data_IF_933329742736
#
_entry.id   IF_933329742736
#
_cell.length_a   1.000
_cell.length_b   1.000
_cell.length_c   1.000
_cell.angle_alpha   90.00
_cell.angle_beta   90.00
_cell.angle_gamma   90.00
#
_symmetry.space_group_name_H-M   'P 1'
#
loop_
_entity.id
_entity.type
_entity.pdbx_description
1 polymer ?
#
# COMPACT_ATOMS: atom_id res chain seq x y z
N UNK A 1 8.48 -11.80 10.53
CA UNK A 1 9.01 -10.27 10.39
C UNK A 1 7.24 -9.88 10.00
N UNK A 2 6.55 -9.22 10.77
CA UNK A 2 5.17 -7.89 10.52
C UNK A 2 5.23 -7.47 9.56
N UNK A 3 5.39 -7.22 7.90
CA UNK A 3 5.09 -6.14 7.32
C UNK A 3 4.02 -5.45 6.62
N UNK A 4 3.82 -4.19 6.55
CA UNK A 4 2.74 -3.86 5.94
C UNK A 4 2.90 -3.05 4.53
N UNK A 5 2.09 -3.12 3.66
CA UNK A 5 1.86 -2.63 2.30
C UNK A 5 0.78 -1.97 1.84
N UNK A 6 1.32 -1.04 1.46
CA UNK A 6 0.14 0.00 0.52
C UNK A 6 0.45 -0.97 -0.72
N UNK A 7 -1.43 -0.68 -0.99
CA UNK A 7 -1.78 -0.90 -2.96
C UNK A 7 -2.37 0.29 -3.12
N UNK A 8 -2.33 0.35 -4.31
CA UNK A 8 -2.82 1.87 -4.97
C UNK A 8 -2.77 1.22 -6.71
N UNK A 9 -4.02 1.55 -7.22
CA UNK A 9 -4.63 1.58 -8.75
C UNK A 9 -5.26 2.72 -8.89
N UNK A 10 -4.86 3.21 -10.37
CA UNK A 10 -5.84 4.14 -10.65
C UNK A 10 -6.44 3.70 -12.17
N UNK A 11 -5.74 2.69 -12.69
CA UNK A 11 -6.40 2.57 -14.47
C UNK A 11 -6.70 1.31 -14.50
N UNK A 12 -7.28 0.60 -15.85
CA UNK A 12 -7.58 -0.25 -16.01
C UNK A 12 -8.53 -1.39 -14.61
N UNK A 13 -9.89 -0.81 -14.38
CA UNK A 13 -10.44 -1.50 -13.18
C UNK A 13 -9.53 -1.48 -11.85
N UNK A 14 -9.27 -0.52 -11.51
CA UNK A 14 -8.17 -0.21 -10.31
C UNK A 14 -8.98 -1.55 -8.75
N UNK A 15 -9.98 -1.52 -8.81
CA UNK A 15 -10.58 -2.42 -7.76
C UNK A 15 -10.17 -3.75 -8.61
N UNK A 16 -10.25 -4.45 -9.50
CA UNK A 16 -9.60 -5.43 -9.94
C UNK A 16 -8.06 -5.73 -9.63
N UNK A 17 -7.75 -4.57 -10.06
CA UNK A 17 -6.09 -4.96 -9.80
C UNK A 17 -5.30 -5.07 -8.64
N UNK A 18 -6.22 -4.13 -7.58
CA UNK A 18 -6.06 -4.45 -6.33
C UNK A 18 -6.75 -5.31 -5.30
N UNK A 19 -7.45 -5.58 -5.94
CA UNK A 19 -8.10 -7.37 -5.13
C UNK A 19 -7.53 -8.26 -5.92
N UNK A 20 -6.92 -8.61 -6.87
CA UNK A 20 -6.00 -9.37 -7.55
C UNK A 20 -4.60 -9.69 -7.18
N UNK A 21 -4.23 -7.90 -6.56
CA UNK A 21 -2.95 -8.07 -5.56
C UNK A 21 -3.09 -8.81 -4.57
N UNK A 22 -3.87 -8.39 -4.04
CA UNK A 22 -4.05 -8.91 -2.50
C UNK A 22 -3.84 -10.40 -2.35
N UNK A 23 -4.83 -10.99 -3.95
CA UNK A 23 -4.46 -12.66 -3.73
C UNK A 23 -3.34 -13.19 -3.82
N UNK A 24 -2.83 -12.29 -5.33
CA UNK A 24 -1.16 -12.56 -5.38
C UNK A 24 -0.08 -12.37 -3.96
N UNK A 25 -0.24 -11.33 -3.42
CA UNK A 25 0.44 -11.28 -1.77
C UNK A 25 0.42 -12.25 -0.98
N UNK A 26 -0.72 -13.11 -0.96
CA UNK A 26 -0.62 -14.22 -0.36
C UNK A 26 -0.16 -15.34 -0.98
N UNK A 27 0.29 -15.06 -2.32
CA UNK A 27 0.48 -16.42 -2.78
C UNK A 27 2.17 -16.31 -3.47
N UNK A 28 2.45 -15.54 -2.56
CA UNK A 28 4.38 -15.40 -2.88
C UNK A 28 5.19 -16.11 -1.99
N UNK A 29 6.30 -16.16 -2.38
CA UNK A 29 7.10 -17.77 -1.69
C UNK A 29 7.45 -16.50 -0.03
N UNK A 30 7.82 -17.60 0.56
CA UNK A 30 8.11 -17.05 2.07
C UNK A 30 7.21 -16.05 2.63
N UNK A 31 5.95 -15.35 2.51
CA UNK A 31 5.16 -14.95 2.85
C UNK A 31 4.05 -15.31 2.67
N UNK A 32 2.90 -14.63 4.34
CA UNK A 32 1.45 -15.57 4.29
C UNK A 32 1.07 -14.19 4.81
N UNK A 33 -0.46 -13.70 3.55
CA UNK A 33 -0.95 -13.23 4.55
C UNK A 33 -1.96 -12.80 5.56
N UNK A 34 -1.24 -12.14 6.47
CA UNK A 34 -1.98 -11.97 7.63
C UNK A 34 -3.32 -11.49 8.09
N UNK A 35 -3.53 -10.01 7.33
CA UNK A 35 -4.87 -8.73 7.21
C UNK A 35 -4.63 -8.43 6.05
N UNK A 36 -5.90 -8.08 5.27
CA UNK A 36 -6.01 -6.61 4.51
C UNK A 36 -7.22 -5.79 4.68
N UNK A 37 -7.08 -4.34 4.37
CA UNK A 37 -7.93 -3.99 5.07
C UNK A 37 -9.52 -3.63 3.81
N UNK A 38 -10.56 -3.01 3.97
CA UNK A 38 -11.50 -2.81 3.21
C UNK A 38 -10.69 -1.87 1.65
N UNK A 39 -11.50 -1.38 0.67
CA UNK A 39 -10.77 -0.98 -0.48
C UNK A 39 -11.20 -0.15 -0.37
N UNK A 40 -10.17 1.34 -0.58
CA UNK A 40 -10.80 3.25 -0.49
C UNK A 40 -10.76 3.68 -1.48
N UNK A 41 -11.48 4.46 -2.01
CA UNK A 41 -11.32 5.18 -3.00
C UNK A 41 -11.42 6.70 -2.52
N UNK A 42 -10.13 7.10 -3.48
CA UNK A 42 -9.40 8.11 -3.50
C UNK A 42 -9.29 9.24 -4.11
N UNK A 43 -9.91 10.61 -4.54
CA UNK A 43 -9.55 11.17 -5.28
C UNK A 43 -8.08 11.72 -5.67
N UNK A 44 -8.14 11.78 -6.95
CA UNK A 44 -6.36 12.31 -7.20
C UNK A 44 -6.15 13.87 -6.72
N UNK A 45 -5.02 13.74 -6.30
CA UNK A 45 -4.35 15.15 -6.17
C UNK A 45 -4.00 16.08 -7.32
N UNK A 46 -4.40 17.23 -8.04
CA UNK A 46 -4.02 17.84 -9.06
C UNK A 46 -5.49 17.33 -9.91
N UNK A 47 -5.11 17.45 -11.40
CA UNK A 47 -6.04 17.68 -12.49
C UNK A 47 -7.56 16.88 -12.09
N UNK A 48 -8.54 17.61 -12.04
CA UNK A 48 -9.85 16.89 -11.78
C UNK A 48 -10.46 15.57 -12.78
N UNK A 49 -9.88 15.37 -13.97
CA UNK A 49 -9.92 15.15 -15.24
C UNK A 49 -9.14 13.44 -14.66
N UNK A 50 -8.53 13.30 -13.99
CA UNK A 50 -8.10 11.66 -13.75
C UNK A 50 -8.97 11.01 -12.54
N UNK A 51 -8.69 9.78 -13.09
CA UNK A 51 -9.35 8.34 -12.14
C UNK A 51 -9.21 8.82 -10.80
N UNK A 52 -10.19 8.36 -10.20
CA UNK A 52 -10.22 7.88 -8.74
C UNK A 52 -8.75 6.76 -8.89
N UNK A 53 -7.94 6.77 -7.69
CA UNK A 53 -7.28 5.75 -6.66
C UNK A 53 -8.17 4.80 -6.52
N UNK A 54 -8.22 3.00 -6.00
CA UNK A 54 -8.26 2.58 -5.22
C UNK A 54 -7.15 2.32 -4.53
N UNK A 55 -7.25 2.07 -2.97
CA UNK A 55 -6.30 2.14 -2.14
C UNK A 55 -6.23 1.13 -1.15
N UNK A 56 -5.54 0.06 -0.27
CA UNK A 56 -5.62 -0.76 0.49
C UNK A 56 -4.18 -0.71 1.03
N UNK A 57 -4.43 -1.32 2.39
CA UNK A 57 -3.02 -2.03 3.13
C UNK A 57 -3.39 -3.48 3.54
N UNK A 58 -2.15 -4.46 3.27
CA UNK A 58 -2.49 -5.20 3.78
C UNK A 58 -1.09 -5.78 4.50
N UNK A 59 -1.61 -7.00 5.59
CA UNK A 59 -0.42 -7.08 6.76
C UNK A 59 0.38 -8.63 6.09
N UNK A 60 1.47 -8.86 5.81
CA UNK A 60 2.43 -10.08 5.66
C UNK A 60 3.34 -9.70 7.09
N UNK A 61 3.38 -11.75 7.06
CA UNK A 61 4.43 -12.34 7.63
C UNK A 61 5.39 -12.38 6.71
N UNK A 62 6.61 -12.44 6.76
CA UNK A 62 7.53 -12.44 5.95
C UNK A 62 8.68 -12.90 6.67
N UNK A 63 9.63 -14.49 6.33
CA UNK A 63 10.90 -14.02 6.66
C UNK A 63 11.54 -13.89 5.31
N UNK A 64 11.56 -12.87 4.49
CA UNK A 64 12.67 -12.73 3.31
C UNK A 64 13.19 -11.11 4.14
N UNK A 65 14.24 -10.47 3.92
CA UNK A 65 14.81 -9.43 4.19
C UNK A 65 13.94 -8.37 3.42
N UNK A 66 13.97 -6.77 4.00
CA UNK A 66 13.41 -6.34 3.47
C UNK A 66 13.64 -5.77 1.94
N UNK A 67 15.21 -6.21 1.20
CA UNK A 67 15.03 -5.73 0.05
C UNK A 67 14.50 -7.02 -0.52
N UNK A 68 14.82 -8.45 -0.54
CA UNK A 68 14.30 -9.02 -1.29
C UNK A 68 12.77 -9.26 -1.20
N UNK A 69 11.68 -8.72 -0.33
CA UNK A 69 10.69 -8.69 -0.19
C UNK A 69 10.51 -7.33 -1.49
N UNK A 70 11.13 -6.19 -1.28
CA UNK A 70 10.90 -5.06 -2.20
C UNK A 70 11.44 -5.92 -3.40
N UNK A 71 12.16 -6.49 -3.95
CA UNK A 71 12.15 -6.97 -5.28
C UNK A 71 10.76 -8.30 -5.97
N UNK A 72 10.15 -8.59 -4.52
CA UNK A 72 8.97 -9.37 -4.90
C UNK A 72 7.75 -8.84 -5.15
N UNK A 73 7.61 -7.28 -4.49
CA UNK A 73 6.74 -6.37 -4.89
C UNK A 73 6.77 -5.42 -6.09
N UNK A 74 8.14 -5.36 -6.66
CA UNK A 74 8.76 -4.57 -7.99
C UNK A 74 7.83 -5.47 -8.91
N UNK A 75 8.38 -6.87 -8.63
CA UNK A 75 8.22 -8.21 -9.96
C UNK A 75 6.23 -8.31 -9.79
N UNK A 76 5.77 -7.90 -9.15
CA UNK A 76 4.22 -7.92 -9.17
C UNK A 76 3.89 -6.83 -10.31
N UNK A 77 4.00 -5.40 -9.09
CA UNK A 77 3.98 -4.41 -10.08
C UNK A 77 4.49 -4.21 -11.72
N UNK A 78 5.49 -5.02 -11.95
CA UNK A 78 5.76 -5.52 -13.20
C UNK A 78 4.95 -6.08 -14.14
N UNK A 79 4.54 -7.24 -13.65
CA UNK A 79 3.11 -8.28 -14.16
C UNK A 79 2.21 -7.47 -14.39
N UNK A 80 1.60 -6.66 -13.30
CA UNK A 80 0.47 -5.99 -13.80
C UNK A 80 0.61 -4.82 -14.51
N UNK A 81 1.91 -4.65 -15.27
CA UNK A 81 2.40 -3.59 -16.46
C UNK A 81 2.01 -4.02 -17.67
N UNK A 82 2.75 -5.35 -17.84
CA UNK A 82 2.97 -6.53 -19.13
C UNK A 82 1.70 -6.73 -19.36
N UNK A 83 0.48 -7.19 -18.57
CA UNK A 83 -1.07 -7.04 -18.92
C UNK A 83 -1.36 -6.41 -19.78
N UNK A 84 -0.99 -4.65 -20.06
CA UNK A 84 -1.17 -3.94 -20.55
C UNK A 84 -0.21 -3.50 -21.51
N UNK A 85 -0.28 -3.52 -22.43
CA UNK A 85 0.51 -3.53 -23.94
C UNK A 85 0.64 -1.98 -24.16
N UNK A 86 -0.40 -1.07 -24.21
CA UNK A 86 -0.07 0.07 -24.86
C UNK A 86 0.02 1.28 -24.25
N UNK A 87 0.41 1.33 -22.61
CA UNK A 87 0.96 2.46 -22.28
C UNK A 87 2.25 2.68 -21.67
N UNK A 88 3.12 3.01 -22.08
CA UNK A 88 4.82 2.99 -21.82
C UNK A 88 4.61 4.25 -20.75
N UNK A 89 3.63 5.14 -20.89
CA UNK A 89 3.80 6.51 -19.67
C UNK A 89 2.70 6.88 -19.40
N UNK A 90 1.88 5.90 -18.47
CA UNK A 90 0.72 6.21 -18.17
C UNK A 90 0.87 5.89 -17.01
N UNK A 91 -0.79 6.12 -15.76
CA UNK A 91 -0.80 6.12 -14.39
C UNK A 91 -0.49 4.79 -14.22
N UNK A 92 0.16 4.29 -13.24
CA UNK A 92 0.73 2.80 -13.19
C UNK A 92 -0.67 2.12 -12.72
N UNK A 93 -0.70 0.77 -13.14
CA UNK A 93 -1.67 -0.20 -12.92
C UNK A 93 -1.83 -0.92 -11.70
N UNK A 94 -0.91 -0.77 -10.69
CA UNK A 94 0.05 -1.01 -9.97
C UNK A 94 0.86 0.11 -8.79
N UNK A 95 0.52 -0.07 -8.06
CA UNK A 95 1.25 0.62 -7.17
C UNK A 95 1.61 -0.30 -5.87
N UNK A 96 2.92 -1.02 -5.42
CA UNK A 96 3.00 -1.73 -3.89
C UNK A 96 4.19 -0.92 -3.38
N UNK A 97 3.69 -0.57 -2.32
CA UNK A 97 4.60 0.77 -0.86
C UNK A 97 5.09 -0.71 0.10
N UNK A 98 5.98 -0.72 0.17
CA UNK A 98 6.63 -1.26 1.56
C UNK A 98 7.01 -0.25 2.40
N UNK A 99 5.26 -0.16 3.25
CA UNK A 99 5.21 0.95 4.58
C UNK A 99 6.11 0.46 5.97
N UNK A 100 6.13 -0.52 6.28
CA UNK A 100 6.45 -1.00 7.42
C UNK A 100 7.28 -2.39 7.66
N UNK A 101 7.99 -1.87 8.11
CA UNK A 101 9.22 -3.48 8.29
C UNK A 101 9.55 -3.98 9.43
N UNK A 102 8.43 -4.80 10.37
CA UNK A 102 8.63 -4.71 11.80
C UNK A 102 8.45 -3.37 12.46
N UNK A 103 9.59 -3.37 13.28
CA UNK A 103 9.80 -1.56 13.99
C UNK A 103 11.37 -1.27 13.76
N UNK A 104 11.44 -1.55 12.36
CA UNK A 104 13.10 -1.48 11.97
C UNK A 104 12.69 -0.11 11.10
N UNK A 105 13.94 0.92 11.18
CA UNK A 105 14.34 1.64 10.46
C UNK A 105 14.91 1.57 9.20
N UNK A 106 14.91 1.69 7.79
CA UNK A 106 15.90 1.19 7.43
C UNK A 106 15.58 2.85 6.07
N UNK A 107 17.17 2.65 5.30
CA UNK A 107 17.37 3.75 4.87
C UNK A 107 18.46 3.50 3.52
N UNK A 108 18.24 3.14 2.84
CA UNK A 108 19.27 2.87 1.79
C UNK A 108 19.02 3.44 0.71
N UNK A 109 19.13 3.43 -0.64
CA UNK A 109 18.95 3.71 -2.10
C UNK A 109 17.97 3.33 -3.06
N UNK A 110 17.66 2.21 -2.16
CA UNK A 110 16.40 1.69 -3.05
C UNK A 110 15.01 2.12 -1.98
N UNK A 111 15.34 2.38 -0.99
CA UNK A 111 14.32 1.80 0.30
C UNK A 111 14.56 2.22 1.44
N UNK A 112 13.34 3.30 2.19
CA UNK A 112 13.13 4.09 3.02
C UNK A 112 11.92 3.65 3.69
N UNK A 113 12.15 2.83 4.78
CA UNK A 113 11.29 2.14 6.23
C UNK A 113 11.09 2.97 7.33
N UNK A 114 10.37 3.33 7.83
CA UNK A 114 8.72 3.58 7.57
C UNK A 114 8.39 3.89 6.33
N UNK A 115 7.84 4.51 5.41
CA UNK A 115 7.44 4.98 3.81
C UNK A 115 7.31 6.59 4.30
N UNK A 116 8.33 7.19 3.98
CA UNK A 116 7.90 8.78 4.39
C UNK A 116 7.22 9.56 4.44
N UNK A 117 6.13 9.72 3.43
CA UNK A 117 5.08 9.84 3.26
C UNK A 117 4.05 9.44 3.62
N UNK A 118 3.99 8.56 4.68
CA UNK A 118 2.73 7.23 4.82
C UNK A 118 2.13 8.08 5.99
N UNK A 119 2.59 8.82 7.02
CA UNK A 119 1.70 9.72 7.97
C UNK A 119 0.67 10.90 7.84
N UNK A 120 0.93 11.34 6.26
CA UNK A 120 0.83 12.23 5.85
C UNK A 120 -0.49 11.71 4.73
N UNK A 121 -0.53 10.83 4.15
CA UNK A 121 -1.90 9.92 3.51
C UNK A 121 -2.45 9.23 4.25
N UNK A 122 -3.57 10.05 4.31
CA UNK A 122 -5.52 9.06 4.55
C UNK A 122 -5.63 8.35 4.02
N UNK A 123 -5.17 7.99 2.65
CA UNK A 123 -5.71 6.53 1.89
C UNK A 123 -4.30 5.88 2.47
N UNK A 124 -3.61 5.85 3.46
CA UNK A 124 -2.46 4.54 3.98
C UNK A 124 -3.50 4.57 5.16
N UNK A 125 -2.85 5.58 5.77
CA UNK A 125 -3.50 5.45 7.54
C UNK A 125 -4.80 5.17 7.92
N UNK A 126 -5.82 5.45 7.33
CA UNK A 126 -6.95 4.62 7.42
C UNK A 126 -7.41 3.16 6.93
N UNK A 127 -6.89 2.96 5.83
CA UNK A 127 -6.80 1.52 5.41
C UNK A 127 -5.85 0.75 6.95
N UNK A 128 -4.74 1.15 7.05
CA UNK A 128 -3.53 0.46 8.02
C UNK A 128 -4.69 0.29 9.27
N UNK A 129 -5.42 1.62 9.45
CA UNK A 129 -5.63 1.38 11.45
C UNK A 129 -6.99 0.40 11.33
N UNK A 130 -7.66 0.08 10.15
CA UNK A 130 -8.58 -1.29 10.22
C UNK A 130 -7.82 -2.75 10.58
N UNK A 131 -6.46 -3.06 10.30
CA UNK A 131 -5.73 -3.94 10.16
C UNK A 131 -4.57 -4.02 11.36
N UNK A 132 -4.22 -3.12 11.90
CA UNK A 132 -3.11 -2.78 12.68
C UNK A 132 -3.62 -2.50 14.39
N UNK A 133 -2.79 -2.75 15.58
CA UNK A 133 -3.20 -2.52 16.75
C UNK A 133 -3.18 -0.78 16.91
N UNK A 134 -4.17 -0.26 17.25
CA UNK A 134 -4.20 1.44 17.58
C UNK A 134 -2.41 1.65 17.99
N UNK A 135 -2.28 1.37 18.64
CA UNK A 135 -0.81 1.49 19.57
C UNK A 135 0.35 1.35 18.74
N UNK A 136 0.24 0.86 17.43
CA UNK A 136 1.51 0.54 16.71
C UNK A 136 2.72 1.62 16.74
N UNK A 137 3.30 1.84 16.94
CA UNK A 137 3.92 2.94 16.65
C UNK A 137 4.98 2.60 15.35
N UNK A 138 4.93 3.57 14.37
CA UNK A 138 5.54 4.04 13.53
C UNK A 138 7.18 4.25 13.32
N UNK A 139 8.13 3.61 13.46
CA UNK A 139 9.69 4.40 13.89
C UNK A 139 9.81 5.73 13.39
N UNK A 140 9.94 6.84 14.18
CA UNK A 140 10.48 8.23 14.54
C UNK A 140 8.71 9.19 14.07
N UNK A 141 8.22 8.08 13.65
CA UNK A 141 6.64 9.36 13.16
C UNK A 141 5.78 9.24 14.39
N UNK A 142 5.66 8.14 15.38
CA UNK A 142 4.47 8.24 16.30
C UNK A 142 3.75 7.31 16.57
N UNK A 143 2.83 6.95 17.51
CA UNK A 143 1.16 6.28 17.23
C UNK A 143 0.64 6.12 16.28
N UNK A 144 -0.10 5.27 15.72
CA UNK A 144 -1.11 5.24 14.74
C UNK A 144 -2.41 6.10 15.56
N UNK A 145 -2.71 5.28 16.28
CA UNK A 145 -4.05 6.10 17.02
C UNK A 145 -3.66 8.06 17.18
N UNK A 146 -2.13 8.40 17.70
CA UNK A 146 -2.15 9.63 17.81
C UNK A 146 -1.91 10.58 16.21
N UNK A 147 -1.80 9.59 15.14
CA UNK A 147 -1.47 10.18 14.13
C UNK A 147 -3.19 10.53 13.13
N UNK A 148 -4.27 9.58 13.81
CA UNK A 148 -5.14 9.58 13.31
C UNK A 148 -5.70 11.06 13.11
N UNK A 149 -5.87 11.46 14.61
CA UNK A 149 -6.83 12.64 14.73
C UNK A 149 -6.24 13.94 14.13
N UNK A 150 -5.06 14.27 13.14
CA UNK A 150 -4.40 15.35 12.45
C UNK A 150 -4.63 14.84 10.88
N UNK A 151 -4.82 13.58 10.45
CA UNK A 151 -5.68 13.81 9.04
C UNK A 151 -6.84 13.99 8.45
N UNK A 152 -7.06 14.65 7.09
CA UNK A 152 -8.69 14.93 6.33
C UNK A 152 -9.02 13.73 5.66
N UNK A 153 -10.04 13.26 6.39
CA UNK A 153 -10.91 12.01 5.42
C UNK A 153 -11.46 12.77 4.23
N UNK A 154 -11.15 13.86 3.83
CA UNK A 154 -11.60 14.79 2.36
C UNK A 154 -10.87 13.75 1.27
N UNK A 155 -12.31 13.66 0.53
CA UNK A 155 -11.72 12.74 -0.91
C UNK A 155 -11.50 11.42 -0.82
N UNK A 156 -11.79 11.07 0.56
CA UNK A 156 -11.82 9.28 0.70
C UNK A 156 -13.02 8.64 1.06
N UNK A 157 -13.35 7.55 0.73
CA UNK A 157 -14.38 6.41 1.02
C UNK A 157 -14.01 6.06 0.95
N UNK A 158 -14.45 4.40 2.10
CA UNK A 158 -14.65 3.03 2.00
C UNK A 158 -15.53 2.84 0.78
N UNK A 159 -14.86 1.71 -0.39
CA UNK A 159 -15.78 1.11 -1.12
C UNK A 159 -16.85 -0.15 -0.17
N UNK A 160 -17.74 -0.04 -0.84
CA UNK A 160 -19.10 -1.12 -0.56
C UNK A 160 -18.44 -2.55 -1.49
N UNK A 161 -18.92 -3.53 -0.79
CA UNK A 161 -18.48 -4.53 -1.19
C UNK A 161 -19.40 -5.23 -2.35
#
# INVERSE_FOLDING_TARGET
>A
MTVYVGLGSNMDNPRRQVETALQELGALRHNTLLKHSSLYRTRPLGPQNQPYFINAVASLATSLDAEALLDQLQALEQAHRRERTSLRWGPRTLDLDLLLYGGMSIDTPRLSVPHPEMTKRAFVLLPLSEIAPPDLEIPGMGRLRDLLPNLSGEGIERVDR
#
